data_IF_843999719855
#
_entry.id   IF_843999719855
#
_cell.length_a   1.000
_cell.length_b   1.000
_cell.length_c   1.000
_cell.angle_alpha   90.00
_cell.angle_beta   90.00
_cell.angle_gamma   90.00
#
_symmetry.space_group_name_H-M   'P 1'
#
loop_
_entity.id
_entity.type
_entity.pdbx_description
1 polymer ?
#
# COMPACT_ATOMS: atom_id res chain seq x y z
N UNK A 1 -5.35 5.86 16.56
CA UNK A 1 -3.84 4.96 17.07
C UNK A 1 -2.72 4.48 15.75
N UNK A 2 -1.59 4.94 15.48
CA UNK A 2 -0.87 4.77 14.46
C UNK A 2 -0.30 3.38 14.44
N UNK A 3 -0.49 2.56 13.19
CA UNK A 3 0.46 1.24 12.84
C UNK A 3 1.70 1.58 12.30
N UNK A 4 2.47 0.76 12.64
CA UNK A 4 3.92 0.40 12.27
C UNK A 4 3.85 -0.02 10.66
N UNK A 5 4.68 0.41 9.89
CA UNK A 5 4.71 0.40 8.41
C UNK A 5 5.66 0.07 7.82
N UNK A 6 5.66 -0.94 7.15
CA UNK A 6 6.63 -1.77 6.37
C UNK A 6 6.84 -2.17 5.37
N UNK A 7 7.64 -1.18 4.49
CA UNK A 7 7.44 -1.37 2.86
C UNK A 7 8.38 -2.65 2.47
N UNK A 8 7.78 -3.42 2.03
CA UNK A 8 8.65 -4.87 1.47
C UNK A 8 9.35 -4.64 0.02
N UNK A 9 10.16 -5.36 0.01
CA UNK A 9 10.98 -4.66 -1.31
C UNK A 9 10.35 -5.09 -2.75
N UNK A 10 9.43 -5.80 -2.60
CA UNK A 10 8.85 -5.45 -4.72
C UNK A 10 8.14 -3.99 -4.55
N UNK A 11 7.61 -3.85 -3.12
CA UNK A 11 6.58 -2.06 -3.07
C UNK A 11 7.72 -1.49 -2.89
N UNK A 12 8.72 -1.74 -2.38
CA UNK A 12 10.12 -0.38 -2.80
C UNK A 12 10.50 -0.29 -3.95
N UNK A 13 10.61 -1.57 -4.84
CA UNK A 13 10.83 -1.13 -6.06
C UNK A 13 9.96 -0.50 -6.77
N UNK A 14 9.37 -1.07 -6.68
CA UNK A 14 7.72 -0.01 -7.26
C UNK A 14 7.72 1.08 -6.84
N UNK A 15 8.02 2.02 -6.07
CA UNK A 15 8.01 2.74 -5.11
C UNK A 15 9.21 3.50 -5.84
N UNK A 16 10.63 2.94 -5.76
CA UNK A 16 11.49 4.02 -6.61
C UNK A 16 11.45 4.16 -8.02
N UNK A 17 10.80 3.20 -8.89
CA UNK A 17 10.25 3.96 -9.86
C UNK A 17 9.47 4.64 -10.49
N UNK A 18 8.67 5.76 -9.39
CA UNK A 18 7.88 6.75 -9.41
C UNK A 18 8.53 8.05 -9.66
N UNK A 19 7.73 9.15 -10.32
CA UNK A 19 8.34 10.24 -10.81
C UNK A 19 8.78 10.96 -9.40
N UNK A 20 9.58 11.70 -8.90
CA UNK A 20 9.45 12.47 -7.43
C UNK A 20 8.60 12.85 -7.09
N UNK A 21 7.71 13.88 -7.41
CA UNK A 21 6.05 13.67 -7.07
C UNK A 21 5.41 12.94 -6.08
N UNK A 22 5.02 11.82 -7.36
CA UNK A 22 4.40 10.91 -7.00
C UNK A 22 5.31 9.91 -5.66
N UNK A 23 6.19 9.53 -5.88
CA UNK A 23 6.88 8.94 -4.58
C UNK A 23 6.94 9.73 -3.48
N UNK A 24 7.28 10.92 -3.21
CA UNK A 24 6.71 11.82 -2.27
C UNK A 24 5.33 11.95 -1.61
N UNK A 25 4.15 11.96 -2.70
CA UNK A 25 2.68 11.80 -2.27
C UNK A 25 2.14 10.62 -1.40
N UNK A 26 2.84 9.89 -2.42
CA UNK A 26 2.78 8.54 -1.83
C UNK A 26 3.57 7.85 -0.52
N UNK A 27 4.27 8.50 -0.38
CA UNK A 27 5.35 7.84 0.98
C UNK A 27 4.82 9.06 2.07
N UNK A 28 4.11 10.18 2.24
CA UNK A 28 3.20 10.98 2.93
C UNK A 28 2.35 10.13 3.32
N UNK A 29 1.49 9.55 2.10
CA UNK A 29 -0.02 8.95 2.10
C UNK A 29 0.42 7.75 3.34
N UNK A 30 1.38 6.67 2.93
CA UNK A 30 2.10 6.03 3.99
C UNK A 30 2.21 6.36 5.29
N UNK A 31 3.06 7.25 5.26
CA UNK A 31 2.95 7.44 6.94
C UNK A 31 1.97 8.39 7.49
N UNK A 32 1.10 8.76 7.15
CA UNK A 32 -0.16 9.44 7.76
C UNK A 32 -1.32 8.49 7.45
N UNK A 33 -2.06 9.20 6.49
CA UNK A 33 -3.51 8.44 6.50
C UNK A 33 -3.60 6.81 6.85
N UNK A 34 -2.78 6.14 6.05
CA UNK A 34 -2.36 4.70 5.83
C UNK A 34 -2.32 4.25 6.91
N UNK A 35 -1.00 4.57 7.86
CA UNK A 35 -0.42 4.37 9.35
C UNK A 35 -1.75 4.93 9.99
N UNK A 36 -2.66 5.75 10.30
CA UNK A 36 -3.53 6.18 10.98
C UNK A 36 -5.01 4.64 10.97
N UNK A 37 -5.10 4.74 9.68
CA UNK A 37 -6.55 4.43 9.51
C UNK A 37 -6.23 3.31 8.48
N UNK A 38 -5.62 2.26 8.34
CA UNK A 38 -5.54 1.26 7.23
C UNK A 38 -6.51 0.57 6.67
N UNK A 39 -7.92 0.22 7.80
CA UNK A 39 -9.00 -0.66 7.22
C UNK A 39 -9.51 1.04 6.81
N UNK A 40 -9.68 2.15 6.61
CA UNK A 40 -10.79 2.84 6.58
C UNK A 40 -10.21 3.56 4.89
N UNK A 41 -8.87 3.96 4.70
CA UNK A 41 -8.52 4.48 3.52
C UNK A 41 -8.41 3.72 2.33
N UNK A 42 -8.53 1.77 2.44
CA UNK A 42 -8.75 1.03 1.36
C UNK A 42 -9.37 0.29 1.66
N UNK A 43 -9.95 -0.68 0.88
CA UNK A 43 -10.39 -1.93 0.40
C UNK A 43 -9.94 -3.13 0.71
N UNK A 44 -10.54 -4.00 1.18
CA UNK A 44 -10.29 -5.39 0.77
C UNK A 44 -10.37 -6.15 -0.39
N UNK A 45 -9.65 -6.43 -0.96
CA UNK A 45 -9.84 -7.39 -2.42
C UNK A 45 -10.33 -8.26 -1.91
N UNK A 46 -11.74 -8.38 -3.10
CA UNK A 46 -12.44 -9.74 -3.30
C UNK A 46 -11.59 -11.26 -3.21
N UNK A 47 -12.45 -12.14 -2.95
CA UNK A 47 -11.66 -13.27 -2.79
C UNK A 47 -10.44 -13.30 -2.69
N UNK A 48 -9.92 -12.73 -2.08
CA UNK A 48 -8.08 -12.57 -2.13
C UNK A 48 -7.89 -13.09 -0.46
N UNK A 49 -7.41 -14.75 -0.86
CA UNK A 49 -7.33 -15.46 0.24
C UNK A 49 -6.05 -15.16 1.24
N UNK A 50 -5.32 -14.30 0.44
CA UNK A 50 -3.98 -13.36 1.48
C UNK A 50 -4.81 -12.28 2.70
N UNK A 51 -6.30 -11.91 2.24
CA UNK A 51 -6.80 -10.88 2.37
C UNK A 51 -6.06 -9.32 2.62
N UNK A 52 -5.33 -9.40 1.72
CA UNK A 52 -4.84 -8.25 1.38
C UNK A 52 -5.89 -7.02 1.10
N UNK A 53 -4.90 -5.43 0.88
CA UNK A 53 -5.83 -4.05 1.09
C UNK A 53 -5.84 -3.27 -0.34
N UNK A 54 -6.14 -2.72 -0.45
CA UNK A 54 -5.41 -2.11 -1.57
C UNK A 54 -6.57 -0.59 -1.76
N UNK A 55 -5.17 0.59 -1.75
CA UNK A 55 -5.61 2.17 -1.54
C UNK A 55 -4.99 2.65 -2.69
N UNK A 56 -5.72 3.35 -2.90
CA UNK A 56 -5.71 4.80 -4.31
C UNK A 56 -4.91 5.67 -4.31
N UNK A 57 -3.78 6.22 -4.69
CA UNK A 57 -3.20 7.70 -4.75
C UNK A 57 -3.36 8.08 -6.06
N UNK A 58 -4.43 8.67 -6.97
CA UNK A 58 -4.50 9.01 -8.20
C UNK A 58 -4.17 8.01 -8.75
N UNK A 59 -3.50 7.70 -9.91
CA UNK A 59 -3.84 6.62 -10.69
C UNK A 59 -3.05 5.59 -10.54
N UNK A 60 -2.44 5.48 -9.48
CA UNK A 60 -1.50 4.83 -8.59
C UNK A 60 -2.04 3.71 -7.32
N UNK A 61 -1.56 2.96 -6.82
CA UNK A 61 -2.32 1.44 -6.09
C UNK A 61 -1.42 1.09 -5.46
N UNK A 62 -1.59 1.27 -4.08
CA UNK A 62 -1.25 0.13 -2.89
C UNK A 62 -1.99 -0.68 -2.29
N UNK A 63 -1.20 -2.10 -2.36
CA UNK A 63 -1.49 -3.33 -1.94
C UNK A 63 -0.70 -3.33 -0.55
N UNK A 64 -2.01 -3.69 0.14
CA UNK A 64 -0.74 -3.80 1.89
C UNK A 64 -1.75 -4.45 2.39
N UNK A 65 -1.24 -5.44 3.82
CA UNK A 65 -1.82 -6.63 4.39
C UNK A 65 -1.66 -5.99 6.02
N UNK A 66 -3.12 -6.20 6.06
CA UNK A 66 -2.64 -5.41 8.10
C UNK A 66 -2.90 -6.26 8.90
N UNK A 67 -1.83 -6.52 10.10
CA UNK A 67 -1.66 -7.50 11.30
C UNK A 67 -2.30 -6.61 12.63
N UNK A 68 -3.53 -6.57 12.72
CA UNK A 68 -4.10 -5.93 13.85
C UNK A 68 -3.47 -6.30 15.13
N UNK A 69 -3.27 -7.56 15.22
CA UNK A 69 -2.48 -8.08 16.63
C UNK A 69 -1.28 -7.07 17.16
N UNK A 70 -0.46 -7.21 15.46
CA UNK A 70 0.86 -6.74 16.15
C UNK A 70 0.32 -4.76 16.00
N UNK A 71 -0.42 -4.91 15.50
CA UNK A 71 -0.35 -2.99 15.12
C UNK A 71 0.53 -2.89 13.97
N UNK A 72 0.55 -3.64 12.64
CA UNK A 72 1.57 -3.92 11.34
C UNK A 72 0.94 -3.60 10.35
N UNK A 73 1.64 -2.98 9.33
CA UNK A 73 1.24 -2.74 8.00
C UNK A 73 1.86 -3.09 6.65
N UNK A 74 1.89 -3.97 6.42
CA UNK A 74 3.10 -4.47 5.35
C UNK A 74 2.53 -4.06 3.76
N UNK A 75 3.69 -3.44 3.42
CA UNK A 75 3.18 -2.55 2.02
C UNK A 75 3.70 -3.17 1.39
N UNK A 76 2.79 -4.43 0.00
CA UNK A 76 3.49 -4.94 -0.86
C UNK A 76 3.89 -5.29 -2.08
N UNK A 77 3.18 -3.76 -2.63
CA UNK A 77 2.97 -3.41 -3.56
C UNK A 77 2.43 -2.03 -4.05
N UNK A 78 3.16 -1.50 -4.83
CA UNK A 78 3.36 -0.08 -5.42
C UNK A 78 3.36 0.21 -6.67
N UNK A 79 2.52 0.59 -7.52
CA UNK A 79 2.36 0.85 -9.10
C UNK A 79 1.07 1.46 -9.30
N UNK A 80 1.49 1.38 -11.01
CA UNK A 80 0.19 2.23 -11.41
C UNK A 80 -1.07 1.12 -11.79
N UNK A 81 -2.05 1.83 -11.60
CA UNK A 81 -3.34 0.43 -11.40
C UNK A 81 -3.09 -0.65 -12.30
N UNK A 82 -3.13 -0.13 -13.35
CA UNK A 82 -3.04 -1.69 -14.21
C UNK A 82 -1.72 -2.69 -14.42
N UNK A 83 -0.67 -2.29 -13.97
CA UNK A 83 0.65 -2.84 -13.37
C UNK A 83 0.51 -3.59 -12.17
N UNK A 84 -0.25 -3.24 -11.32
CA UNK A 84 -0.56 -3.70 -9.87
C UNK A 84 -1.09 -5.11 -9.84
N UNK A 85 -2.00 -5.34 -10.85
CA UNK A 85 -2.71 -6.30 -11.07
C UNK A 85 -2.54 -7.31 -12.21
N UNK A 86 -1.48 -6.90 -12.62
CA UNK A 86 -0.95 -8.12 -13.43
C UNK A 86 -0.15 -9.34 -12.88
N UNK A 87 -0.42 -10.97 -13.09
CA UNK A 87 0.35 -11.68 -12.51
C UNK A 87 1.64 -11.48 -12.88
N UNK A 88 3.14 -11.72 -12.28
CA UNK A 88 3.94 -11.30 -12.19
C UNK A 88 4.84 -12.61 -13.23
#
# INVERSE_FOLDING_TARGET
>A
MTYRVVVTGPAECGLNRLPAKVHLAIAEFINGPLAENPHRVGKMLRDDPAKRYTAQVGVYRIIYKIDDAMVVISVVRIGHRADVYRPS
#
